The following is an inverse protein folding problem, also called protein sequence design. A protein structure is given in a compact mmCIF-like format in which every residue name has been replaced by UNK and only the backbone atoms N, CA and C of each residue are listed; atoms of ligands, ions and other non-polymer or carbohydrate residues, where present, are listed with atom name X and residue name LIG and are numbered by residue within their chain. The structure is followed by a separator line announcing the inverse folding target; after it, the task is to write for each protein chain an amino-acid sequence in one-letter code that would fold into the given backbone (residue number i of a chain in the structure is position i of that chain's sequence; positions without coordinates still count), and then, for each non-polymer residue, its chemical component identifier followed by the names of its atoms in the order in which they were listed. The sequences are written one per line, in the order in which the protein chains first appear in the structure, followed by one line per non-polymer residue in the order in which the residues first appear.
data_IF_299635251668
#
_entry.id   IF_299635251668
#
_cell.length_a   1.000
_cell.length_b   1.000
_cell.length_c   1.000
_cell.angle_alpha   90.00
_cell.angle_beta   90.00
_cell.angle_gamma   90.00
#
_symmetry.space_group_name_H-M   'P 1'
#
loop_
_entity.id
_entity.type
_entity.pdbx_description
1 polymer ?
#
# COMPACT_ATOMS: atom_id res chain seq x y z
N UNK A 1 5.27 5.60 -24.16
CA UNK A 1 4.27 4.95 -23.27
C UNK A 1 5.31 5.07 -22.13
N UNK A 2 4.69 5.75 -20.83
CA UNK A 2 5.27 6.00 -19.63
C UNK A 2 5.90 4.66 -19.22
N UNK A 3 6.95 4.17 -18.73
CA UNK A 3 7.14 2.58 -18.02
C UNK A 3 6.69 2.35 -16.60
N UNK A 4 6.27 3.77 -16.10
CA UNK A 4 5.80 3.80 -14.34
C UNK A 4 4.56 4.87 -14.45
N UNK A 5 3.68 4.16 -13.53
CA UNK A 5 2.85 4.73 -12.98
C UNK A 5 2.88 5.73 -11.25
N UNK A 6 3.26 6.51 -10.81
CA UNK A 6 2.94 7.13 -9.11
C UNK A 6 1.95 6.89 -8.83
N UNK A 7 1.44 6.26 -7.76
CA UNK A 7 -0.27 6.71 -7.28
C UNK A 7 -0.07 6.98 -5.88
N UNK A 8 -1.21 7.99 -5.86
CA UNK A 8 -1.12 8.76 -4.83
C UNK A 8 -2.74 8.61 -3.91
N UNK A 9 -2.89 7.48 -3.09
CA UNK A 9 -3.75 7.12 -2.43
C UNK A 9 -4.19 9.04 -1.60
N UNK A 10 -5.10 9.33 -1.15
CA UNK A 10 -5.16 10.89 -0.62
C UNK A 10 -6.72 11.25 0.04
N UNK A 11 -7.01 11.54 1.89
CA UNK A 11 -8.07 11.82 1.63
C UNK A 11 -8.16 13.14 2.86
N UNK A 12 -8.41 14.00 2.35
CA UNK A 12 -8.02 15.53 3.80
C UNK A 12 -6.79 15.88 3.78
N UNK A 13 -6.03 15.53 2.10
CA UNK A 13 -4.38 15.96 2.71
C UNK A 13 -3.90 16.78 1.74
N UNK A 14 -5.00 17.70 1.35
CA UNK A 14 -4.33 19.15 0.24
C UNK A 14 -2.93 19.27 1.23
N UNK A 15 -2.72 19.84 2.07
CA UNK A 15 -1.81 20.75 2.80
C UNK A 15 -0.39 19.75 2.61
N UNK A 16 -0.33 18.52 2.53
CA UNK A 16 0.78 17.20 2.33
C UNK A 16 1.08 17.25 0.99
N UNK A 17 0.12 17.05 0.20
CA UNK A 17 -0.15 16.35 -1.33
C UNK A 17 0.42 17.42 -2.08
N UNK A 18 0.76 18.25 -1.99
CA UNK A 18 1.31 19.57 -2.34
C UNK A 18 2.72 19.37 -2.59
N UNK A 19 3.45 18.55 -1.51
CA UNK A 19 5.31 18.54 -1.43
C UNK A 19 5.74 17.43 -2.11
N UNK A 20 4.15 16.11 -1.92
CA UNK A 20 4.43 14.95 -3.26
C UNK A 20 4.14 15.76 -4.60
N UNK A 21 3.91 16.97 -5.35
CA UNK A 21 4.13 17.26 -6.63
C UNK A 21 5.27 17.92 -6.67
N UNK A 22 5.76 18.67 -5.57
CA UNK A 22 6.77 19.53 -5.68
C UNK A 22 7.83 18.66 -6.28
N UNK A 23 8.19 17.36 -5.39
CA UNK A 23 9.36 16.33 -5.58
C UNK A 23 9.03 15.73 -6.98
N UNK A 24 7.68 15.12 -7.56
CA UNK A 24 7.27 14.77 -8.98
C UNK A 24 8.05 15.91 -9.97
N UNK A 25 8.03 17.12 -9.53
CA UNK A 25 8.20 18.70 -10.91
C UNK A 25 9.54 18.86 -10.64
N UNK A 26 10.20 17.78 -9.98
CA UNK A 26 11.82 18.04 -9.91
C UNK A 26 12.54 16.24 -10.32
N UNK A 27 11.73 15.49 -10.34
CA UNK A 27 12.45 14.27 -11.43
C UNK A 27 13.09 14.85 -12.43
N UNK A 28 14.06 14.18 -12.15
CA UNK A 28 14.96 14.01 -13.30
C UNK A 28 14.82 13.62 -14.80
N UNK A 29 14.27 12.06 -14.22
CA UNK A 29 13.46 11.31 -15.57
C UNK A 29 11.58 11.85 -15.70
N UNK A 30 11.14 11.92 -17.26
CA UNK A 30 9.71 12.54 -16.91
C UNK A 30 9.09 11.12 -17.47
N UNK A 31 9.64 9.67 -17.35
CA UNK A 31 9.17 8.95 -17.44
C UNK A 31 8.28 7.99 -16.40
N UNK A 32 7.25 8.72 -16.49
CA UNK A 32 6.07 8.49 -14.93
C UNK A 32 4.80 9.43 -15.62
N UNK A 33 3.65 8.57 -14.92
CA UNK A 33 2.58 8.98 -14.85
C UNK A 33 2.36 9.70 -13.32
N UNK A 34 1.49 10.73 -12.44
CA UNK A 34 0.75 10.56 -11.78
C UNK A 34 -0.21 10.41 -11.65
N UNK A 35 -1.05 9.86 -10.69
CA UNK A 35 -2.14 9.00 -10.48
C UNK A 35 -2.68 9.29 -8.91
N UNK A 36 -4.09 10.54 -9.22
CA UNK A 36 -4.57 10.41 -7.82
C UNK A 36 -5.44 10.09 -7.26
N UNK A 37 -6.00 9.20 -6.32
CA UNK A 37 -6.83 8.68 -6.25
C UNK A 37 -7.35 9.47 -4.90
N UNK A 38 -8.49 10.38 -4.99
CA UNK A 38 -8.96 10.78 -4.14
C UNK A 38 -10.19 10.79 -3.45
N UNK A 39 -9.99 9.70 -2.48
CA UNK A 39 -11.42 9.18 -0.92
C UNK A 39 -11.97 9.56 -0.42
N UNK A 40 -12.77 10.55 -1.50
CA UNK A 40 -13.73 11.73 -0.76
C UNK A 40 -13.40 12.69 0.28
N UNK A 41 -12.07 13.68 -0.27
CA UNK A 41 -11.75 14.86 -0.08
C UNK A 41 -12.70 16.16 0.19
N UNK A 42 -12.90 16.58 0.95
CA UNK A 42 -13.35 18.08 1.36
C UNK A 42 -12.47 19.28 1.71
N UNK A 43 -11.21 19.01 1.51
CA UNK A 43 -10.67 19.92 1.74
C UNK A 43 -10.46 21.10 0.41
N UNK A 44 -10.90 20.54 -0.69
CA UNK A 44 -10.43 21.36 -1.59
C UNK A 44 -8.55 21.10 -2.97
N UNK A 45 -9.05 19.42 -1.84
CA UNK A 45 -7.85 18.58 -3.33
C UNK A 45 -7.91 18.78 -4.59
N UNK A 46 -9.32 18.24 -5.25
CA UNK A 46 -10.14 18.79 -6.29
C UNK A 46 -9.98 19.92 -7.25
N UNK A 47 -9.88 20.87 -6.27
CA UNK A 47 -9.74 22.14 -6.83
C UNK A 47 -8.48 22.33 -7.16
N UNK A 48 -7.84 21.70 -6.16
CA UNK A 48 -5.80 22.28 -6.57
C UNK A 48 -5.77 21.31 -7.45
N UNK A 49 -6.06 20.00 -7.65
CA UNK A 49 -5.75 19.53 -8.65
C UNK A 49 -5.55 20.07 -10.16
N UNK A 50 -7.13 20.68 -10.18
CA UNK A 50 -7.15 21.50 -11.61
C UNK A 50 -6.43 22.58 -11.81
N UNK A 51 -6.44 22.78 -10.55
CA UNK A 51 -5.50 24.66 -10.94
C UNK A 51 -3.89 23.96 -11.36
N UNK A 52 -3.29 22.81 -11.61
CA UNK A 52 -1.81 22.51 -11.52
C UNK A 52 -1.70 22.24 -13.63
N UNK A 53 -2.58 22.71 -14.12
CA UNK A 53 -2.34 22.59 -15.03
C UNK A 53 -3.79 23.17 -16.24
N UNK A 54 -4.13 22.35 -17.37
CA UNK A 54 -4.85 22.18 -18.19
C UNK A 54 -5.74 20.49 -18.21
N UNK A 55 -6.98 20.83 -18.12
CA UNK A 55 -7.65 19.55 -17.50
C UNK A 55 -8.54 19.43 -19.24
N UNK A 56 -7.66 18.13 -19.71
CA UNK A 56 -7.53 18.06 -21.24
C UNK A 56 -8.79 16.44 -21.89
N UNK A 57 -8.47 15.79 -20.74
CA UNK A 57 -9.55 14.77 -20.56
C UNK A 57 -10.60 14.47 -19.71
N UNK A 58 -11.71 14.45 -19.74
CA UNK A 58 -12.97 13.25 -18.68
C UNK A 58 -13.15 12.02 -19.10
N UNK A 59 -12.60 11.21 -17.95
CA UNK A 59 -12.42 9.52 -18.65
C UNK A 59 -13.94 9.55 -18.93
N UNK A 60 -15.26 10.08 -18.40
CA UNK A 60 -16.43 9.69 -18.61
C UNK A 60 -16.79 8.25 -17.69
N UNK A 61 -16.24 8.00 -16.62
CA UNK A 61 -16.42 6.72 -15.71
C UNK A 61 -16.13 7.34 -13.94
N UNK A 62 -16.47 7.15 -12.93
CA UNK A 62 -16.89 6.83 -11.95
C UNK A 62 -16.59 5.61 -10.88
N UNK A 63 -16.10 5.77 -10.09
CA UNK A 63 -15.89 4.70 -9.31
C UNK A 63 -16.62 4.74 -7.61
N UNK A 64 -17.45 3.32 -7.18
CA UNK A 64 -17.64 3.25 -6.30
C UNK A 64 -16.83 3.47 -4.98
N UNK A 65 -17.22 2.47 -3.74
CA UNK A 65 -16.31 3.12 -2.47
C UNK A 65 -15.46 2.56 -2.70
N UNK A 66 -15.78 0.94 -3.04
CA UNK A 66 -14.62 0.10 -3.06
C UNK A 66 -13.29 0.36 -4.12
N UNK A 67 -13.44 1.12 -5.01
CA UNK A 67 -12.93 1.59 -5.82
C UNK A 67 -12.67 0.52 -7.07
N UNK A 68 -14.70 -0.10 -7.69
CA UNK A 68 -14.57 -0.48 -8.79
C UNK A 68 -15.43 0.50 -9.77
N UNK A 69 -14.21 0.39 -10.97
CA UNK A 69 -15.48 1.54 -12.14
C UNK A 69 -16.67 1.39 -12.20
N UNK A 70 -17.30 2.35 -12.59
CA UNK A 70 -19.00 2.36 -12.70
C UNK A 70 -18.65 3.09 -14.62
N UNK A 71 -20.04 3.06 -15.34
CA UNK A 71 -20.01 3.12 -16.49
C UNK A 71 -21.12 4.38 -16.64
N UNK A 72 -20.63 5.61 -15.61
CA UNK A 72 -21.35 6.33 -16.06
C UNK A 72 -20.75 8.12 -16.12
N UNK A 73 -21.33 8.85 -17.03
CA UNK A 73 -20.69 10.01 -17.47
C UNK A 73 -20.75 10.94 -15.81
N UNK A 74 -19.24 10.73 -15.46
CA UNK A 74 -19.38 11.55 -14.67
C UNK A 74 -18.17 13.04 -14.03
N UNK A 75 -17.97 13.63 -14.02
CA UNK A 75 -16.54 14.64 -13.58
C UNK A 75 -15.93 14.13 -12.91
N UNK A 76 -15.88 12.91 -12.23
CA UNK A 76 -15.03 12.53 -10.95
C UNK A 76 -13.59 11.55 -11.45
N UNK A 77 -13.54 11.59 -12.86
CA UNK A 77 -12.43 10.72 -13.28
C UNK A 77 -11.83 11.97 -14.55
N UNK A 78 -10.42 12.33 -14.45
CA UNK A 78 -10.09 13.41 -15.36
C UNK A 78 -8.21 13.64 -15.64
N UNK A 79 -8.15 13.63 -16.60
CA UNK A 79 -6.65 14.36 -16.92
C UNK A 79 -6.06 15.15 -16.72
N UNK A 80 -5.40 16.40 -15.94
CA UNK A 80 -4.53 17.45 -16.53
C UNK A 80 -3.37 17.19 -16.24
N UNK A 81 -2.86 17.82 -17.53
CA UNK A 81 -1.84 18.35 -18.60
C UNK A 81 -0.53 19.31 -17.51
N UNK A 82 0.31 19.13 -17.14
CA UNK A 82 1.49 19.70 -16.19
C UNK A 82 2.72 20.15 -17.52
N UNK A 83 3.58 21.12 -17.03
CA UNK A 83 4.45 21.56 -17.91
C UNK A 83 5.43 20.19 -17.97
N UNK A 84 5.11 19.02 -17.27
CA UNK A 84 6.01 18.22 -17.47
C UNK A 84 5.45 16.63 -17.02
N UNK A 85 5.05 16.10 -16.65
CA UNK A 85 4.27 15.62 -16.76
C UNK A 85 2.13 15.33 -16.61
N UNK A 86 1.59 13.96 -16.92
CA UNK A 86 0.18 14.08 -16.52
C UNK A 86 -0.15 13.64 -15.50
N UNK A 87 -1.29 13.99 -14.62
CA UNK A 87 -1.94 14.25 -13.28
C UNK A 87 -3.47 13.56 -13.83
N UNK A 88 -3.57 11.85 -13.75
CA UNK A 88 -5.13 11.38 -13.67
C UNK A 88 -5.38 11.58 -12.29
N UNK A 89 -6.86 12.33 -12.19
CA UNK A 89 -7.25 11.97 -10.92
C UNK A 89 -8.55 11.41 -10.99
N UNK A 90 -8.51 10.78 -9.98
CA UNK A 90 -9.61 9.67 -9.06
C UNK A 90 -10.48 10.04 -7.96
N UNK A 91 -11.80 10.59 -8.10
CA UNK A 91 -12.32 11.19 -6.68
C UNK A 91 -13.68 10.00 -6.70
N UNK A 92 -13.75 9.10 -5.86
CA UNK A 92 -14.60 8.23 -4.91
C UNK A 92 -15.27 8.74 -3.84
N UNK A 93 -16.27 7.86 -3.51
CA UNK A 93 -16.68 7.79 -2.00
C UNK A 93 -15.74 7.32 -1.26
N UNK A 94 -15.50 7.72 0.27
CA UNK A 94 -14.88 7.43 0.95
C UNK A 94 -14.83 5.77 1.61
N UNK A 95 -14.38 4.99 1.15
CA UNK A 95 -13.75 3.79 1.80
C UNK A 95 -13.16 3.47 2.07
N UNK A 96 -11.88 4.11 2.38
CA UNK A 96 -10.61 3.72 3.14
C UNK A 96 -9.02 3.34 2.57
N UNK A 97 -8.39 3.12 2.80
CA UNK A 97 -6.84 3.18 2.03
C UNK A 97 -6.75 1.68 0.92
N UNK A 98 -7.42 1.11 1.36
CA UNK A 98 -7.22 -0.41 0.30
C UNK A 98 -8.19 0.08 -0.53
N UNK A 99 -9.30 0.88 -0.38
CA UNK A 99 -10.12 0.71 -2.05
C UNK A 99 -9.46 1.89 -2.67
N UNK A 100 -8.49 3.10 -2.55
CA UNK A 100 -7.90 3.32 -3.38
C UNK A 100 -7.01 2.82 -3.94
N UNK A 101 -6.38 2.23 -3.60
CA UNK A 101 -5.09 0.77 -4.22
C UNK A 101 -6.45 0.23 -5.01
N UNK A 102 -7.56 -0.73 -5.05
CA UNK A 102 -8.22 -0.78 -5.74
C UNK A 102 -8.62 -0.18 -6.86
N UNK A 103 -8.90 0.98 -6.63
CA UNK A 103 -9.06 1.77 -7.73
C UNK A 103 -8.08 2.17 -9.05
N UNK A 104 -6.81 2.29 -8.05
CA UNK A 104 -5.37 2.62 -9.05
C UNK A 104 -5.37 1.34 -9.77
N UNK A 105 -5.21 0.19 -8.91
CA UNK A 105 -4.49 -0.69 -9.97
C UNK A 105 -6.05 -1.12 -10.93
N UNK A 106 -7.54 -1.11 -11.01
CA UNK A 106 -8.00 -0.70 -12.11
C UNK A 106 -7.80 0.40 -13.47
N UNK A 107 -7.14 1.06 -12.91
CA UNK A 107 -6.52 2.65 -13.95
C UNK A 107 -5.61 2.23 -14.19
N UNK A 108 -4.46 1.86 -13.74
CA UNK A 108 -2.99 1.94 -14.43
C UNK A 108 -2.92 1.13 -15.10
N UNK A 109 -2.21 1.58 -16.33
CA UNK A 109 -1.48 0.59 -17.58
C UNK A 109 -0.67 0.68 -18.12
N UNK A 110 0.71 1.15 -16.96
CA UNK A 110 2.25 1.08 -17.57
C UNK A 110 2.67 -0.11 -16.98
N UNK A 111 3.77 -0.50 -16.94
CA UNK A 111 4.61 -1.95 -16.79
C UNK A 111 4.68 -1.75 -15.39
N UNK A 112 4.96 -0.74 -14.61
CA UNK A 112 5.49 -0.62 -12.99
C UNK A 112 4.51 0.11 -12.58
N UNK A 113 4.37 -0.07 -11.22
CA UNK A 113 3.21 1.09 -9.84
C UNK A 113 3.76 1.11 -9.14
N UNK A 114 4.21 2.19 -8.17
CA UNK A 114 4.61 2.87 -6.97
C UNK A 114 3.53 3.57 -5.97
N UNK A 115 3.63 3.53 -5.21
CA UNK A 115 2.56 3.85 -3.95
C UNK A 115 3.39 4.62 -3.38
N UNK A 116 3.18 5.94 -3.34
CA UNK A 116 3.72 7.52 -2.82
C UNK A 116 2.26 8.02 -1.59
N UNK A 117 2.67 7.79 -0.65
CA UNK A 117 1.33 8.58 0.29
C UNK A 117 1.54 9.92 0.25
N UNK A 118 0.29 10.61 1.05
CA UNK A 118 -0.04 11.57 0.49
C UNK A 118 1.03 12.63 1.44
N UNK A 119 1.18 12.51 2.49
CA UNK A 119 2.41 12.73 3.20
C UNK A 119 4.14 12.41 3.00
N UNK A 120 4.25 11.89 1.99
CA UNK A 120 5.57 11.62 1.64
C UNK A 120 6.20 11.90 0.53
N UNK A 121 7.17 12.19 -0.28
CA UNK A 121 8.00 12.33 -1.32
C UNK A 121 9.18 11.46 -1.69
N UNK A 122 8.83 11.89 -3.30
CA UNK A 122 10.50 10.85 -3.68
C UNK A 122 11.44 12.06 -4.37
N UNK A 123 12.78 11.25 -3.84
CA UNK A 123 14.02 11.77 -4.31
C UNK A 123 14.54 12.23 -5.46
N UNK A 124 14.75 13.25 -5.89
CA UNK A 124 14.93 14.03 -7.64
C UNK A 124 15.01 13.31 -8.80
N UNK A 125 15.82 12.09 -8.11
CA UNK A 125 16.43 10.85 -9.12
C UNK A 125 15.83 9.88 -9.59
N UNK A 126 14.71 9.47 -8.31
CA UNK A 126 14.41 7.96 -7.91
C UNK A 126 13.31 7.34 -9.17
N UNK A 127 12.64 8.09 -9.83
CA UNK A 127 12.22 7.85 -11.28
C UNK A 127 13.34 7.06 -12.17
N UNK A 128 14.50 7.39 -11.99
CA UNK A 128 15.38 7.50 -13.28
C UNK A 128 16.00 6.54 -12.19
N UNK A 129 16.67 6.37 -11.40
CA UNK A 129 17.03 5.00 -10.35
C UNK A 129 16.33 3.37 -10.79
N UNK A 130 14.80 3.84 -10.68
CA UNK A 130 13.75 2.78 -10.70
C UNK A 130 13.56 2.34 -12.52
N UNK A 131 13.97 2.98 -13.24
CA UNK A 131 13.63 2.91 -14.62
C UNK A 131 14.68 2.35 -15.05
N UNK A 132 15.87 2.74 -14.09
CA UNK A 132 17.42 2.01 -14.87
C UNK A 132 17.92 1.02 -14.30
N UNK A 133 17.68 0.58 -13.27
CA UNK A 133 17.13 -0.88 -12.01
C UNK A 133 16.47 -1.74 -13.23
N UNK A 134 15.07 -0.97 -13.03
CA UNK A 134 14.60 -1.99 -14.16
C UNK A 134 15.06 -2.78 -15.54
N UNK A 135 15.65 -1.67 -16.43
CA UNK A 135 15.94 -1.79 -17.60
C UNK A 135 16.94 -2.79 -17.57
N UNK A 136 18.01 -2.22 -16.38
CA UNK A 136 19.17 -3.55 -16.38
C UNK A 136 19.28 -4.92 -15.55
N UNK A 137 17.56 -5.55 -15.18
CA UNK A 137 17.41 -6.66 -14.34
C UNK A 137 17.74 -8.08 -15.59
N UNK A 138 17.91 -8.97 -15.26
CA UNK A 138 17.74 -10.26 -16.10
C UNK A 138 16.91 -10.17 -16.50
N UNK A 139 16.85 -10.95 -17.65
CA UNK A 139 15.84 -11.07 -18.72
C UNK A 139 15.30 -12.54 -18.33
N UNK A 140 15.85 -13.52 -17.97
CA UNK A 140 15.91 -14.87 -18.09
C UNK A 140 15.27 -14.80 -16.22
N UNK A 141 15.10 -13.98 -15.67
CA UNK A 141 14.64 -14.06 -14.29
C UNK A 141 12.85 -13.20 -14.46
N UNK A 142 11.93 -13.61 -13.80
CA UNK A 142 10.70 -13.28 -13.79
C UNK A 142 10.72 -12.65 -12.18
N UNK A 143 10.95 -11.20 -12.43
CA UNK A 143 10.84 -10.24 -11.31
C UNK A 143 9.32 -9.71 -11.25
N UNK A 144 9.04 -9.14 -9.64
CA UNK A 144 7.99 -8.74 -9.36
C UNK A 144 7.49 -7.27 -9.06
N UNK A 145 9.30 -6.63 -9.32
CA UNK A 145 9.28 -5.60 -9.65
C UNK A 145 10.12 -5.05 -8.37
N UNK A 146 10.79 -4.25 -7.85
CA UNK A 146 12.18 -3.52 -7.38
C UNK A 146 11.56 -3.41 -5.95
N UNK A 147 12.19 -3.37 -4.68
CA UNK A 147 11.94 -3.36 -3.45
C UNK A 147 13.15 -2.12 -3.19
N UNK A 148 13.01 -0.72 -2.73
CA UNK A 148 13.91 0.19 -2.61
C UNK A 148 13.94 0.77 -1.08
N UNK A 149 14.67 1.45 -0.84
CA UNK A 149 14.83 1.89 0.66
C UNK A 149 13.64 3.19 1.00
N UNK A 150 12.82 3.47 2.13
CA UNK A 150 12.49 4.50 2.53
C UNK A 150 13.33 5.62 3.90
N UNK A 151 13.48 6.41 3.68
CA UNK A 151 14.36 7.25 4.45
C UNK A 151 13.58 8.41 5.22
N UNK A 152 14.71 8.36 6.30
CA UNK A 152 13.53 9.46 7.52
C UNK A 152 13.84 10.80 7.22
N UNK A 153 13.22 11.70 6.87
CA UNK A 153 12.98 13.07 6.85
C UNK A 153 13.90 13.40 7.73
N UNK A 154 14.08 13.40 9.09
CA UNK A 154 14.45 14.14 9.85
C UNK A 154 16.03 13.66 10.04
N UNK A 155 16.34 12.47 10.06
CA UNK A 155 18.11 12.46 9.95
C UNK A 155 18.89 12.09 8.92
N UNK A 156 18.02 11.72 7.68
CA UNK A 156 18.36 11.62 6.59
C UNK A 156 19.06 10.15 6.08
N UNK A 157 18.50 9.26 7.22
CA UNK A 157 19.03 7.47 7.17
C UNK A 157 17.88 6.59 6.87
N UNK A 158 18.46 6.07 5.56
CA UNK A 158 17.14 4.57 5.81
C UNK A 158 16.68 3.87 6.96
N UNK A 159 15.42 3.68 7.12
CA UNK A 159 14.50 3.70 7.89
C UNK A 159 14.74 1.29 8.11
N UNK A 160 15.54 1.19 9.32
CA UNK A 160 15.71 0.09 9.32
C UNK A 160 17.04 0.01 8.75
N UNK A 161 17.91 0.89 8.55
CA UNK A 161 19.04 0.75 7.63
C UNK A 161 19.44 0.16 6.32
N UNK A 162 20.28 -0.62 5.78
CA UNK A 162 20.71 -0.40 4.33
C UNK A 162 20.29 -2.08 4.23
N UNK A 163 19.78 -2.67 3.17
CA UNK A 163 20.03 -3.95 2.76
C UNK A 163 21.51 -5.25 3.02
N UNK A 164 21.69 -5.95 3.10
CA UNK A 164 22.56 -6.66 3.15
C UNK A 164 23.71 -6.27 1.77
N UNK A 165 24.82 -6.13 2.29
CA UNK A 165 26.06 -6.21 0.92
C UNK A 165 25.39 -6.97 0.17
N UNK A 166 25.55 -6.86 -1.22
CA UNK A 166 25.89 -7.69 -2.44
C UNK A 166 24.22 -8.60 -2.16
N UNK A 167 23.16 -8.38 -1.83
CA UNK A 167 22.03 -8.75 -2.52
C UNK A 167 21.20 -8.01 -3.13
N UNK A 168 21.19 -9.03 -4.77
CA UNK A 168 20.78 -7.99 -5.98
C UNK A 168 19.21 -8.80 -5.79
N UNK A 169 18.79 -9.38 -5.41
CA UNK A 169 16.88 -9.86 -5.38
C UNK A 169 16.93 -10.90 -4.22
N UNK A 170 15.80 -11.42 -3.88
CA UNK A 170 15.59 -12.28 -2.85
C UNK A 170 13.38 -12.12 -2.76
N UNK A 171 13.40 -12.86 -2.02
CA UNK A 171 11.37 -13.17 -1.99
C UNK A 171 11.82 -11.98 -0.57
N UNK A 172 10.54 -10.95 -0.45
CA UNK A 172 10.60 -9.79 0.17
C UNK A 172 9.98 -10.33 1.31
N UNK A 173 9.46 -11.15 1.74
CA UNK A 173 8.57 -11.87 2.68
C UNK A 173 9.53 -12.20 3.46
N UNK A 174 10.79 -12.73 3.22
CA UNK A 174 11.90 -13.79 3.02
C UNK A 174 12.63 -12.37 4.22
N UNK A 175 12.76 -11.16 4.01
CA UNK A 175 13.39 -9.79 4.09
C UNK A 175 12.31 -9.34 5.73
N UNK A 176 11.37 -9.29 5.58
CA UNK A 176 10.46 -9.24 6.62
C UNK A 176 10.30 -10.24 7.67
N UNK A 177 9.91 -11.26 7.23
CA UNK A 177 9.71 -12.65 8.30
C UNK A 177 11.21 -12.95 8.72
N UNK A 178 12.06 -13.14 7.87
CA UNK A 178 13.31 -13.80 8.56
C UNK A 178 13.70 -12.42 9.28
N UNK A 179 13.52 -11.03 9.52
CA UNK A 179 13.80 -10.43 9.75
C UNK A 179 15.47 -9.75 9.39
N UNK A 180 15.84 -10.15 7.88
CA UNK A 180 16.89 -9.43 7.51
C UNK A 180 16.91 -8.11 7.28
N UNK A 181 15.47 -7.16 6.90
CA UNK A 181 15.73 -6.48 7.01
C UNK A 181 14.23 -5.78 7.97
N UNK A 182 14.49 -4.75 8.91
CA UNK A 182 13.74 -3.98 9.52
C UNK A 182 13.04 -2.86 9.54
N UNK A 183 12.53 -2.15 8.23
CA UNK A 183 12.05 -0.78 8.35
C UNK A 183 11.36 -0.96 7.28
N UNK A 184 10.62 0.56 6.91
CA UNK A 184 9.44 0.79 5.98
C UNK A 184 10.54 0.57 4.82
N UNK A 185 9.94 -0.05 3.33
CA UNK A 185 10.61 -0.02 2.01
C UNK A 185 9.87 0.65 1.04
N UNK A 186 10.10 0.95 -0.16
CA UNK A 186 9.47 1.40 -1.18
C UNK A 186 9.23 0.17 -2.28
N UNK A 187 8.09 -0.23 -2.20
CA UNK A 187 7.79 -1.40 -3.35
C UNK A 187 7.25 -0.55 -4.79
N UNK A 188 8.30 -0.89 -6.04
CA UNK A 188 7.94 -0.79 -7.07
C UNK A 188 7.29 -2.31 -7.80
N UNK A 189 5.97 -2.29 -8.18
CA UNK A 189 5.32 -3.34 -8.41
C UNK A 189 5.31 -3.54 -10.32
N UNK A 190 5.44 -4.94 -10.20
CA UNK A 190 4.80 -4.94 -11.50
C UNK A 190 2.83 -4.79 -11.84
N UNK A 191 2.93 -3.99 -12.97
CA UNK A 191 1.13 -3.68 -12.66
C UNK A 191 0.45 -4.92 -12.93
N UNK A 192 0.83 -5.90 -13.97
CA UNK A 192 0.29 -7.04 -14.39
C UNK A 192 -0.08 -8.27 -13.21
N UNK A 193 0.96 -8.02 -12.14
CA UNK A 193 0.67 -9.05 -11.36
C UNK A 193 0.00 -8.31 -10.48
N UNK A 194 0.36 -7.42 -9.53
CA UNK A 194 -1.05 -6.97 -9.13
C UNK A 194 -2.54 -6.87 -9.26
N UNK A 195 -2.64 -6.54 -10.49
CA UNK A 195 -3.92 -6.62 -11.20
C UNK A 195 -4.09 -8.61 -10.78
N UNK A 196 -3.51 -9.42 -10.59
CA UNK A 196 -4.27 -10.96 -10.93
C UNK A 196 -5.16 -10.55 -9.32
N UNK A 197 -3.74 -10.13 -8.09
CA UNK A 197 -4.80 -10.11 -7.07
C UNK A 197 -5.49 -9.19 -6.38
N UNK A 198 -6.20 -7.95 -7.16
CA UNK A 198 -6.88 -7.25 -6.85
C UNK A 198 -7.94 -7.36 -7.61
N UNK A 199 -9.13 -7.11 -7.00
CA UNK A 199 -9.60 -5.96 -6.24
C UNK A 199 -9.42 -6.70 -4.73
N UNK A 200 -8.60 -5.68 -3.51
CA UNK A 200 -9.14 -6.33 -1.85
C UNK A 200 -10.68 -6.14 -1.67
N UNK A 201 -11.10 -7.53 -1.50
CA UNK A 201 -12.64 -7.39 -1.42
C UNK A 201 -12.68 -7.25 0.41
N UNK A 202 -13.00 -6.36 0.93
CA UNK A 202 -13.33 -6.14 1.89
C UNK A 202 -14.20 -6.46 2.23
N UNK A 203 -14.85 -5.69 3.60
CA UNK A 203 -16.26 -5.66 4.34
C UNK A 203 -16.78 -4.35 4.59
N UNK A 204 -18.26 -4.23 4.32
CA UNK A 204 -19.08 -3.29 4.83
C UNK A 204 -18.51 -2.34 6.54
N UNK A 205 -18.81 -1.44 5.88
CA UNK A 205 -18.40 -0.64 7.57
C UNK A 205 -17.06 -1.08 7.80
N UNK A 206 -16.07 -1.78 7.54
CA UNK A 206 -14.56 -2.11 7.46
C UNK A 206 -13.36 -0.97 6.78
N UNK A 207 -12.71 0.03 7.27
CA UNK A 207 -12.15 0.72 6.42
C UNK A 207 -10.84 0.82 6.74
N UNK A 208 -10.18 -0.40 7.59
CA UNK A 208 -9.09 -0.34 7.16
C UNK A 208 -8.58 -1.73 7.17
N UNK A 209 -8.05 -2.43 6.02
CA UNK A 209 -7.54 -3.49 5.36
C UNK A 209 -6.03 -2.94 4.43
N UNK A 210 -5.19 -3.33 5.36
CA UNK A 210 -3.53 -3.17 4.78
C UNK A 210 -3.53 -3.57 3.59
N UNK A 211 -3.06 -2.76 2.65
CA UNK A 211 -2.81 -3.03 1.46
C UNK A 211 -1.59 -3.97 0.87
N UNK A 212 -0.49 -4.19 2.34
CA UNK A 212 0.18 -5.24 2.35
C UNK A 212 -0.58 -6.70 1.84
N UNK A 213 -1.71 -6.95 1.93
CA UNK A 213 -2.37 -7.95 1.85
C UNK A 213 -2.41 -8.47 0.73
N UNK A 214 -2.59 -7.25 -0.56
CA UNK A 214 -2.48 -7.79 -2.15
C UNK A 214 -0.46 -8.40 -2.44
N UNK A 215 -0.13 -7.20 -1.81
CA UNK A 215 2.06 -7.29 -2.21
C UNK A 215 2.54 -8.30 -1.65
N UNK A 216 1.80 -8.88 -0.30
CA UNK A 216 2.53 -10.03 0.26
C UNK A 216 1.95 -11.37 -0.10
N UNK A 217 1.16 -11.60 -1.52
CA UNK A 217 0.73 -12.94 -2.35
C UNK A 217 1.13 -12.77 -3.49
N UNK A 218 2.00 -11.55 -4.15
CA UNK A 218 3.06 -11.12 -5.02
C UNK A 218 4.26 -11.73 -4.90
N UNK A 219 5.05 -11.11 -3.96
CA UNK A 219 6.19 -11.11 -3.29
C UNK A 219 6.48 -12.58 -2.93
N UNK A 220 5.31 -13.48 -2.59
CA UNK A 220 5.67 -14.82 -2.29
C UNK A 220 5.61 -15.18 -3.22
N UNK A 221 5.00 -14.73 -4.44
CA UNK A 221 5.22 -16.03 -5.61
C UNK A 221 6.53 -15.78 -6.46
N UNK A 222 6.98 -14.19 -6.39
CA UNK A 222 7.96 -14.01 -7.33
C UNK A 222 8.98 -13.15 -6.84
N UNK A 223 10.35 -13.38 -6.87
CA UNK A 223 11.26 -12.52 -6.31
C UNK A 223 11.28 -11.26 -6.72
N UNK A 224 11.61 -10.38 -5.77
CA UNK A 224 11.97 -9.21 -6.30
C UNK A 224 13.74 -8.60 -6.46
N UNK A 225 13.64 -7.42 -7.04
CA UNK A 225 14.90 -7.07 -7.31
C UNK A 225 15.54 -5.70 -6.00
N UNK A 226 16.30 -5.98 -5.24
CA UNK A 226 17.10 -5.12 -4.32
C UNK A 226 17.68 -3.59 -4.87
N UNK A 227 17.04 -2.66 -4.37
CA UNK A 227 18.29 -1.32 -4.98
C UNK A 227 18.00 -0.78 -3.43
N UNK A 228 19.59 -0.86 -3.52
CA UNK A 228 19.70 -0.19 -2.29
C UNK A 228 19.95 1.35 -2.08
N UNK A 229 19.15 1.74 -2.34
CA UNK A 229 19.33 3.53 -2.81
C UNK A 229 17.60 3.77 -2.29
N UNK A 230 17.79 5.06 -1.92
CA UNK A 230 16.58 5.79 -1.57
C UNK A 230 15.37 6.45 -2.76
N UNK A 231 14.39 5.95 -2.26
CA UNK A 231 13.16 6.11 -3.30
C UNK A 231 12.15 6.51 -2.87
N UNK A 232 12.02 6.70 -1.18
CA UNK A 232 11.09 7.85 -1.24
C UNK A 232 11.36 8.26 0.37
N UNK A 233 11.09 9.66 0.95
CA UNK A 233 11.21 10.40 2.14
C UNK A 233 10.20 10.40 2.33
N UNK A 234 10.32 9.51 4.13
CA UNK A 234 9.00 9.44 4.67
C UNK A 234 8.95 10.50 6.42
N UNK A 235 8.15 11.34 6.35
CA UNK A 235 7.44 11.50 7.34
C UNK A 235 6.79 11.58 8.12
N UNK A 236 7.20 11.15 9.67
CA UNK A 236 6.36 10.07 10.47
C UNK A 236 5.60 11.43 11.13
N UNK A 237 3.89 11.08 10.96
CA UNK A 237 3.33 12.26 11.50
C UNK A 237 3.05 12.27 12.65
N UNK A 238 3.02 13.03 13.49
CA UNK A 238 2.81 12.73 15.15
C UNK A 238 1.39 13.87 15.38
N UNK A 239 -0.11 12.79 15.76
CA UNK A 239 -1.01 13.60 15.00
C UNK A 239 -1.84 12.24 15.72
N UNK A 240 -3.16 12.74 16.04
CA UNK A 240 -4.13 11.59 16.27
C UNK A 240 -5.17 11.00 15.43
N UNK A 241 -4.33 11.78 13.96
CA UNK A 241 -4.92 10.74 12.48
C UNK A 241 -3.51 10.21 12.18
N UNK A 242 -2.79 9.68 12.59
CA UNK A 242 -1.88 9.03 12.05
C UNK A 242 -2.20 7.73 12.06
N UNK A 243 -2.11 6.70 11.04
CA UNK A 243 -2.48 5.65 10.98
C UNK A 243 -1.55 4.56 12.36
N UNK A 244 -0.66 5.04 12.11
CA UNK A 244 0.58 4.20 13.20
C UNK A 244 0.35 4.24 14.06
N UNK A 245 -0.31 5.28 15.02
CA UNK A 245 -0.64 5.33 16.30
C UNK A 245 -2.10 4.56 16.86
N UNK A 246 -2.75 4.66 15.72
CA UNK A 246 -4.38 3.89 16.19
C UNK A 246 -4.38 2.89 15.56
N UNK A 247 -3.48 1.71 15.96
CA UNK A 247 -3.64 0.68 16.07
C UNK A 247 -4.54 -0.44 16.68
N UNK A 248 -4.63 -0.02 17.62
CA UNK A 248 -5.61 -0.60 18.49
C UNK A 248 -7.36 -0.37 18.28
N UNK A 249 -7.53 1.24 17.53
CA UNK A 249 -8.78 1.25 17.62
C UNK A 249 -9.00 1.01 15.85
N UNK A 250 -8.10 0.49 14.75
CA UNK A 250 -7.88 -0.14 13.50
C UNK A 250 -8.42 -1.39 13.59
N UNK A 251 -8.14 -2.15 15.06
CA UNK A 251 -8.32 -3.78 15.27
C UNK A 251 -9.66 -3.63 15.68
N UNK A 252 -10.65 -2.99 16.15
CA UNK A 252 -12.19 -2.76 16.44
C UNK A 252 -12.59 -2.64 15.44
N UNK A 253 -12.13 -1.39 14.70
CA UNK A 253 -13.20 -0.91 13.82
C UNK A 253 -12.77 -1.85 12.37
N UNK A 254 -11.88 -2.94 12.14
CA UNK A 254 -11.85 -3.63 10.89
C UNK A 254 -11.64 -4.82 11.55
N UNK A 255 -12.25 -5.49 11.94
CA UNK A 255 -11.64 -7.18 12.50
C UNK A 255 -11.91 -8.13 11.64
N UNK A 256 -12.64 -8.03 11.08
CA UNK A 256 -12.82 -8.96 9.63
C UNK A 256 -11.83 -8.83 8.64
N UNK A 257 -11.50 -7.83 8.27
CA UNK A 257 -10.28 -7.60 7.85
C UNK A 257 -9.16 -7.64 7.71
N UNK A 258 -8.60 -7.34 9.48
CA UNK A 258 -7.21 -8.32 9.96
C UNK A 258 -7.22 -9.66 10.21
N UNK A 259 -8.59 -10.22 10.69
CA UNK A 259 -8.62 -11.72 10.65
C UNK A 259 -8.32 -12.34 9.25
N UNK A 260 -9.04 -11.70 7.84
CA UNK A 260 -8.63 -11.50 6.54
C UNK A 260 -7.00 -12.24 6.25
N UNK A 261 -6.80 -10.97 6.47
CA UNK A 261 -5.18 -10.48 6.45
C UNK A 261 -3.92 -11.43 6.95
N UNK A 262 -4.32 -12.18 8.38
CA UNK A 262 -3.67 -12.95 9.08
C UNK A 262 -3.72 -14.50 8.46
N UNK A 263 -5.35 -14.71 8.36
CA UNK A 263 -5.33 -16.04 8.07
C UNK A 263 -4.44 -16.25 6.19
N UNK A 264 -4.27 -14.87 5.10
CA UNK A 264 -3.59 -15.29 4.02
C UNK A 264 -2.22 -15.13 4.62
N UNK A 265 -1.57 -14.54 5.66
CA UNK A 265 -0.50 -14.27 5.97
C UNK A 265 0.24 -15.91 6.48
N UNK A 266 -0.49 -16.78 6.91
CA UNK A 266 -0.20 -17.73 7.19
C UNK A 266 0.28 -18.79 6.51
N UNK A 267 -0.12 -19.12 4.88
CA UNK A 267 -0.41 -19.85 3.69
C UNK A 267 0.39 -19.58 3.45
N UNK A 268 1.28 -18.08 3.33
CA UNK A 268 2.46 -17.84 2.55
C UNK A 268 3.76 -18.83 2.25
N UNK A 269 4.65 -19.31 1.48
CA UNK A 269 5.66 -19.93 1.49
C UNK A 269 6.90 -19.65 2.03
N UNK A 270 7.07 -18.31 2.09
CA UNK A 270 8.37 -17.86 2.64
C UNK A 270 7.65 -16.82 4.09
N UNK A 271 6.95 -17.48 4.63
CA UNK A 271 6.58 -17.55 6.33
C UNK A 271 7.61 -17.95 7.13
N UNK A 272 7.96 -17.49 7.72
CA UNK A 272 8.25 -18.24 9.29
C UNK A 272 7.26 -19.18 10.19
N UNK A 273 8.38 -20.22 10.94
CA UNK A 273 6.89 -20.61 11.65
C UNK A 273 6.74 -20.13 12.98
N UNK A 274 7.69 -19.05 13.22
CA UNK A 274 7.37 -18.63 14.21
C UNK A 274 6.01 -17.12 14.08
N UNK A 275 6.26 -16.35 13.17
CA UNK A 275 5.51 -15.51 12.95
C UNK A 275 4.11 -16.18 12.21
N UNK A 276 4.00 -17.69 11.59
CA UNK A 276 3.09 -18.32 11.59
C UNK A 276 1.99 -18.39 12.56
N UNK A 277 2.39 -18.55 13.91
CA UNK A 277 2.24 -18.87 15.26
C UNK A 277 1.59 -17.67 15.65
N UNK A 278 2.63 -16.78 15.67
CA UNK A 278 2.07 -15.22 15.73
C UNK A 278 0.99 -14.64 15.40
N UNK A 279 0.67 -15.20 14.05
CA UNK A 279 -0.41 -15.11 13.11
C UNK A 279 -1.58 -15.45 13.77
N UNK A 280 -1.91 -16.58 14.30
CA UNK A 280 -2.55 -17.70 14.71
C UNK A 280 -3.39 -17.27 15.76
N UNK A 281 -2.74 -16.69 16.95
CA UNK A 281 -2.92 -15.49 17.82
C UNK A 281 -3.65 -14.14 17.49
N UNK A 282 -3.27 -13.08 16.86
CA UNK A 282 -3.95 -12.24 16.19
C UNK A 282 -5.18 -12.77 15.19
N UNK A 283 -5.20 -13.82 14.76
CA UNK A 283 -6.16 -14.20 13.97
C UNK A 283 -7.67 -14.38 14.60
N UNK A 284 -7.56 -15.39 16.16
CA UNK A 284 -8.06 -15.52 17.15
C UNK A 284 -8.36 -14.53 17.55
N UNK A 285 -7.57 -13.66 17.88
CA UNK A 285 -8.12 -12.07 18.78
C UNK A 285 -9.20 -11.44 17.39
N UNK A 286 -8.50 -11.37 16.71
CA UNK A 286 -9.50 -10.57 15.63
C UNK A 286 -10.69 -11.23 14.99
N UNK A 287 -10.83 -12.89 15.20
CA UNK A 287 -12.36 -13.31 15.11
C UNK A 287 -13.28 -13.17 16.36
N UNK A 288 -12.57 -13.16 17.63
CA UNK A 288 -13.32 -12.93 18.73
C UNK A 288 -13.75 -11.72 18.49
N UNK A 289 -13.17 -10.31 18.18
CA UNK A 289 -13.68 -9.34 18.11
C UNK A 289 -15.00 -8.95 17.20
N UNK A 290 -14.71 -9.54 15.63
CA UNK A 290 -16.15 -9.92 14.86
C UNK A 290 -16.85 -10.51 15.19
N UNK A 291 -16.91 -11.11 16.04
CA UNK A 291 -17.85 -12.09 16.98
C UNK A 291 -17.74 -13.72 15.79
N UNK A 292 -17.06 -13.74 14.90
CA UNK A 292 -17.02 -15.27 13.53
C UNK A 292 -16.68 -16.67 14.75
N UNK A 293 -18.07 -17.09 14.78
CA UNK A 293 -17.64 -18.29 15.62
C UNK A 293 -17.23 -19.52 14.80
N UNK A 294 -16.90 -18.76 13.25
CA UNK A 294 -16.37 -20.07 12.80
C UNK A 294 -14.39 -19.92 12.27
N UNK A 295 -14.44 -18.99 13.74
CA UNK A 295 -12.39 -18.90 13.44
C UNK A 295 -12.05 -20.30 13.24
N UNK A 296 -12.35 -21.63 14.15
CA UNK A 296 -11.07 -22.89 14.06
C UNK A 296 -11.75 -23.76 12.55
N UNK A 297 -12.53 -23.70 12.38
CA UNK A 297 -13.36 -24.70 10.89
C UNK A 297 -12.14 -23.28 9.44
N UNK A 298 -12.42 -21.82 9.71
CA UNK A 298 -11.66 -21.25 8.88
C UNK A 298 -10.00 -21.27 8.71
N UNK A 299 -9.25 -21.64 9.92
CA UNK A 299 -8.10 -21.46 9.81
C UNK A 299 -7.06 -22.78 9.06
N UNK A 300 -6.62 -21.92 7.97
CA UNK A 300 -5.21 -22.72 7.58
C UNK A 300 -4.76 -23.72 8.75
N UNK A 301 -4.45 -23.61 10.08
CA UNK A 301 -3.76 -24.14 10.80
C UNK A 301 -4.20 -24.33 12.11
N UNK A 302 -5.33 -25.47 11.57
CA UNK A 302 -6.47 -25.52 12.57
C UNK A 302 -5.71 -25.91 14.09
N UNK A 303 -4.41 -26.78 14.21
CA UNK A 303 -4.26 -27.10 15.24
C UNK A 303 -3.05 -26.35 16.08
N UNK A 304 -2.68 -25.40 15.50
CA UNK A 304 -2.14 -24.53 16.21
C UNK A 304 -2.87 -23.61 16.80
N UNK A 305 -4.34 -22.72 15.91
CA UNK A 305 -4.92 -22.12 16.36
C UNK A 305 -6.14 -22.22 17.51
N UNK A 306 -5.90 -23.58 17.79
CA UNK A 306 -6.77 -24.13 19.03
C UNK A 306 -5.77 -23.91 20.12
N UNK A 307 -4.58 -24.53 20.01
CA UNK A 307 -4.03 -24.73 20.57
C UNK A 307 -2.86 -22.85 21.70
N UNK A 308 -3.25 -22.10 20.60
CA UNK A 308 -3.11 -20.71 20.86
C UNK A 308 -4.39 -19.77 20.95
N UNK A 309 -5.41 -20.33 21.25
CA UNK A 309 -6.39 -19.86 21.12
C UNK A 309 -6.42 -18.98 22.69
N UNK A 310 -6.53 -19.90 23.44
CA UNK A 310 -6.38 -18.42 25.10
C UNK A 310 -5.49 -17.15 25.03
N UNK A 311 -4.37 -17.40 23.99
CA UNK A 311 -3.45 -16.14 24.22
C UNK A 311 -4.42 -14.84 23.20
N UNK A 312 -5.01 -15.85 21.65
CA UNK A 312 -5.73 -14.64 21.15
C UNK A 312 -6.85 -14.18 21.82
N UNK A 313 -7.87 -14.90 22.58
CA UNK A 313 -8.64 -14.37 23.31
C UNK A 313 -8.53 -13.32 24.12
N UNK A 314 -6.67 -13.91 25.30
CA UNK A 314 -6.74 -12.92 26.05
C UNK A 314 -6.26 -11.50 25.17
N UNK A 315 -5.69 -11.45 23.90
CA UNK A 315 -5.14 -9.96 23.06
C UNK A 315 -6.18 -9.58 22.80
N UNK A 316 -7.54 -10.52 22.89
CA UNK A 316 -8.51 -9.45 22.27
C UNK A 316 -9.53 -8.48 22.89
N UNK A 317 -8.96 -9.40 24.45
CA UNK A 317 -9.34 -8.43 25.70
C UNK A 317 -8.76 -7.29 26.25
N UNK A 318 -7.39 -7.67 25.57
CA UNK A 318 -6.98 -6.24 25.77
C UNK A 318 -6.78 -5.09 24.73
N UNK A 319 -7.04 -5.37 23.81
CA UNK A 319 -7.81 -4.51 23.01
C UNK A 319 -8.65 -3.46 23.08
N UNK A 320 -9.85 -4.65 23.53
CA UNK A 320 -10.94 -4.05 24.13
C UNK A 320 -10.55 -3.36 25.23
N UNK A 321 -9.60 -3.39 26.32
CA UNK A 321 -9.19 -2.20 27.71
C UNK A 321 -8.57 -1.49 27.04
N UNK A 322 -8.16 -1.10 25.78
CA UNK A 322 -6.84 -0.24 25.36
C UNK A 322 -8.44 0.73 24.78
N UNK A 323 -9.15 0.30 24.28
CA UNK A 323 -10.21 1.33 23.63
C UNK A 323 -11.00 1.78 24.52
N UNK A 324 -10.93 1.30 25.62
CA UNK A 324 -12.04 2.10 26.61
C UNK A 324 -11.15 3.05 27.25
N UNK A 325 -9.68 3.59 27.31
CA UNK A 325 -9.50 4.40 27.56
C UNK A 325 -8.99 5.13 26.59
#
# INVERSE_FOLDING_TARGET
MNILTIFTPTYNRKHTIVRTYDSLSCQTSVDFNWLIVDDGSSDGTREWVESLGEKVVNKGQSFDWMGRILDDEDDTHFVVKTKRFSIEYIYKPNGGLYTGYNAAYATIQTELCVCIDSDDYMPDDAVEKIVNAWKARLQDKEYCGIVGLDFNVVDGKPIGGYFPEGLKDCFENELTFQKIHIGDTKEVMRTDLMKKVAPMIGFEGEKNFNPWYMLMQVVDEYPILVLNDNLCWVEYQIGKDSMSQGIWRQYINSPRSFAKHRRASMMLKHNTMANRLRNCVHYVSSCVIAKDGQWLKNSPMKFWTLVLAPAGMMLAFLVYYKNRK
#
